data_IF_426666186924
#
_entry.id   IF_426666186924
#
_cell.length_a   1.000
_cell.length_b   1.000
_cell.length_c   1.000
_cell.angle_alpha   90.00
_cell.angle_beta   90.00
_cell.angle_gamma   90.00
#
_symmetry.space_group_name_H-M   'P 1'
#
loop_
_entity.id
_entity.type
_entity.pdbx_description
1 polymer ?
#
# COMPACT_ATOMS: atom_id res chain seq x y z
N UNK A 1 44.06 -0.43 45.78
CA UNK A 1 42.90 -0.21 45.91
C UNK A 1 42.45 -0.30 44.31
N UNK A 2 41.78 -1.54 44.34
CA UNK A 2 41.25 -1.55 42.93
C UNK A 2 39.39 -1.35 42.74
N UNK A 3 39.45 -0.70 41.72
CA UNK A 3 37.94 -0.29 41.13
C UNK A 3 38.00 -1.31 40.04
N UNK A 4 37.17 -2.17 40.70
CA UNK A 4 36.01 -3.06 39.81
C UNK A 4 35.16 -2.86 39.03
N UNK A 5 35.41 -2.79 37.58
CA UNK A 5 34.80 -2.71 36.40
C UNK A 5 33.04 -3.44 36.95
N UNK A 6 31.88 -2.76 36.57
CA UNK A 6 30.51 -2.86 36.74
C UNK A 6 30.44 -3.30 35.36
N UNK A 7 31.10 -3.41 34.51
CA UNK A 7 31.00 -3.84 32.98
C UNK A 7 30.75 -5.41 32.79
N UNK A 8 31.14 -6.45 33.75
CA UNK A 8 31.54 -7.65 33.12
C UNK A 8 30.07 -8.62 33.97
N UNK A 9 29.31 -7.77 34.92
CA UNK A 9 28.34 -8.99 34.99
C UNK A 9 27.13 -8.59 34.13
N UNK A 10 26.81 -7.25 33.59
CA UNK A 10 25.88 -6.78 32.59
C UNK A 10 25.81 -7.45 31.57
N UNK A 11 27.14 -8.09 30.96
CA UNK A 11 27.10 -8.65 29.69
C UNK A 11 26.80 -10.44 30.18
N UNK A 12 27.15 -11.00 30.80
CA UNK A 12 27.05 -12.52 31.31
C UNK A 12 25.20 -12.29 31.47
N UNK A 13 24.75 -11.57 32.35
CA UNK A 13 22.99 -11.78 32.96
C UNK A 13 22.28 -11.52 31.38
N UNK A 14 22.72 -10.30 30.13
CA UNK A 14 22.16 -10.18 28.75
C UNK A 14 22.52 -11.38 28.08
N UNK A 15 23.68 -12.16 28.49
CA UNK A 15 23.44 -13.19 27.29
C UNK A 15 23.44 -14.76 27.98
N UNK A 16 23.01 -14.17 29.37
CA UNK A 16 22.34 -16.08 29.77
C UNK A 16 20.77 -15.83 29.23
N UNK A 17 20.12 -14.46 29.62
CA UNK A 17 18.82 -14.02 29.27
C UNK A 17 18.46 -14.43 27.24
N UNK A 18 19.50 -14.21 27.04
CA UNK A 18 19.70 -14.37 25.50
C UNK A 18 19.89 -15.73 25.18
N UNK A 19 20.91 -16.69 25.71
CA UNK A 19 20.72 -17.77 25.31
C UNK A 19 19.67 -18.62 26.09
N UNK A 20 19.09 -18.36 26.94
CA UNK A 20 18.00 -18.78 28.00
C UNK A 20 16.25 -18.61 27.09
N UNK A 21 16.01 -17.59 26.02
CA UNK A 21 15.06 -17.28 25.46
C UNK A 21 15.39 -17.92 24.03
N UNK A 22 16.73 -18.37 23.50
CA UNK A 22 16.80 -19.34 22.37
C UNK A 22 16.97 -20.67 22.45
N UNK A 23 16.93 -21.44 24.27
CA UNK A 23 16.55 -22.49 24.49
C UNK A 23 14.95 -22.81 24.67
N UNK A 24 14.51 -21.69 24.91
CA UNK A 24 13.06 -21.86 25.07
C UNK A 24 12.10 -21.83 23.46
N UNK A 25 12.73 -21.33 22.99
CA UNK A 25 12.23 -21.21 21.40
C UNK A 25 12.98 -22.45 20.48
N UNK A 26 13.30 -23.32 20.47
CA UNK A 26 14.48 -24.17 19.97
C UNK A 26 13.30 -25.44 19.64
N UNK A 27 12.10 -25.50 20.49
CA UNK A 27 11.19 -26.65 20.19
C UNK A 27 10.18 -26.03 19.10
N UNK A 28 9.77 -24.72 18.33
CA UNK A 28 9.54 -24.71 17.53
C UNK A 28 9.78 -24.77 16.54
N UNK A 29 9.16 -25.41 14.92
CA UNK A 29 9.30 -25.82 13.95
C UNK A 29 9.78 -23.84 13.39
N UNK A 30 10.61 -23.76 12.68
CA UNK A 30 10.99 -22.62 11.94
C UNK A 30 9.66 -21.66 11.22
N UNK A 31 9.16 -22.81 10.72
CA UNK A 31 7.85 -22.17 10.10
C UNK A 31 7.06 -22.27 10.81
N UNK A 32 7.09 -22.33 11.95
CA UNK A 32 5.55 -21.94 13.10
C UNK A 32 6.42 -20.59 13.64
N UNK A 33 7.61 -20.47 13.93
CA UNK A 33 8.59 -19.20 14.80
C UNK A 33 7.86 -18.27 13.29
N UNK A 34 8.14 -18.68 12.27
CA UNK A 34 8.37 -17.40 11.11
C UNK A 34 6.33 -16.99 11.43
N UNK A 35 5.92 -18.12 11.37
CA UNK A 35 4.23 -17.46 11.29
C UNK A 35 4.20 -16.82 12.84
N UNK A 36 4.62 -16.94 13.61
CA UNK A 36 4.11 -16.10 14.91
C UNK A 36 4.71 -14.82 15.21
N UNK A 37 6.28 -14.70 14.30
CA UNK A 37 6.98 -13.41 14.45
C UNK A 37 6.33 -12.71 13.35
N UNK A 38 5.94 -12.93 12.30
CA UNK A 38 5.22 -12.31 10.84
C UNK A 38 3.41 -12.16 11.06
N UNK A 39 3.19 -13.20 12.20
CA UNK A 39 1.51 -12.81 12.48
C UNK A 39 1.56 -11.42 12.83
N UNK A 40 2.26 -10.73 13.72
CA UNK A 40 1.95 -9.12 13.86
C UNK A 40 1.80 -8.33 12.73
N UNK A 41 2.46 -8.93 11.45
CA UNK A 41 2.21 -8.02 9.86
C UNK A 41 0.74 -8.17 9.85
N UNK A 42 0.71 -6.77 8.98
CA UNK A 42 -0.45 -6.60 8.02
C UNK A 42 -0.53 -8.07 6.88
N UNK A 43 -1.62 -8.76 6.66
CA UNK A 43 -1.55 -9.98 5.97
C UNK A 43 -1.30 -9.50 4.73
N UNK A 44 -1.23 -8.62 4.01
CA UNK A 44 -0.27 -8.28 2.68
C UNK A 44 1.12 -8.41 2.88
N UNK A 45 1.64 -8.36 4.28
CA UNK A 45 2.85 -8.04 4.20
C UNK A 45 3.63 -9.20 4.42
N UNK A 46 2.69 -10.72 5.41
CA UNK A 46 2.65 -11.63 5.28
C UNK A 46 3.11 -12.40 4.17
N UNK A 47 1.97 -12.17 3.23
CA UNK A 47 1.61 -13.13 2.01
C UNK A 47 3.40 -12.55 0.96
N UNK A 48 3.69 -11.32 0.93
CA UNK A 48 4.69 -11.24 0.41
C UNK A 48 5.86 -11.80 0.84
N UNK A 49 5.87 -11.44 2.36
CA UNK A 49 7.40 -12.47 2.62
C UNK A 49 7.25 -13.69 2.33
N UNK A 50 5.89 -14.86 3.07
CA UNK A 50 6.03 -16.23 2.46
C UNK A 50 6.26 -16.45 1.14
N UNK A 51 6.23 -15.85 0.32
CA UNK A 51 6.36 -15.66 -0.90
C UNK A 51 7.68 -15.47 -1.40
N UNK A 52 7.99 -14.52 -1.11
CA UNK A 52 9.94 -14.09 -0.95
C UNK A 52 10.11 -15.59 -0.93
N UNK A 53 10.28 -15.83 0.14
CA UNK A 53 11.08 -17.12 1.06
C UNK A 53 10.71 -18.22 0.52
N UNK A 54 9.27 -18.69 -0.35
CA UNK A 54 8.91 -20.09 -1.12
C UNK A 54 9.72 -19.86 -2.46
N UNK A 55 9.70 -18.96 -2.85
CA UNK A 55 9.75 -18.61 -4.18
C UNK A 55 11.72 -18.97 -3.71
N UNK A 56 12.61 -18.25 -2.56
CA UNK A 56 14.09 -18.94 -2.61
C UNK A 56 14.12 -19.77 -3.02
N UNK A 57 13.44 -20.86 -1.73
CA UNK A 57 13.47 -21.91 -1.72
C UNK A 57 13.14 -22.82 -2.76
N UNK A 58 12.31 -22.69 -3.58
CA UNK A 58 12.26 -23.23 -4.94
C UNK A 58 13.36 -23.53 -5.63
N UNK A 59 13.88 -21.78 -6.01
CA UNK A 59 15.03 -21.58 -6.42
C UNK A 59 16.53 -22.69 -6.33
N UNK A 60 16.43 -22.72 -5.39
CA UNK A 60 17.57 -23.19 -4.25
C UNK A 60 17.74 -24.86 -3.84
N UNK A 61 16.20 -24.86 -4.83
CA UNK A 61 15.83 -26.88 -4.07
C UNK A 61 16.01 -27.02 -2.42
N UNK A 62 15.83 -25.90 -1.87
CA UNK A 62 15.84 -26.38 -0.48
C UNK A 62 14.47 -26.78 0.43
N UNK A 63 14.69 -28.37 0.67
CA UNK A 63 13.74 -28.78 1.02
C UNK A 63 13.72 -29.08 3.20
N UNK A 64 14.87 -28.74 3.72
CA UNK A 64 14.90 -28.63 5.08
C UNK A 64 15.81 -27.07 5.10
N UNK A 65 15.40 -26.48 6.28
CA UNK A 65 16.09 -25.18 6.56
C UNK A 65 17.21 -25.09 6.74
N UNK A 66 18.11 -26.31 7.45
CA UNK A 66 20.05 -26.52 7.38
C UNK A 66 20.47 -26.56 6.55
N UNK A 67 19.69 -26.80 5.20
CA UNK A 67 20.38 -26.66 3.85
C UNK A 67 20.85 -25.05 3.49
N UNK A 68 19.90 -23.98 4.02
CA UNK A 68 19.79 -22.65 3.97
C UNK A 68 21.27 -22.01 4.94
N UNK A 69 21.76 -23.10 5.55
CA UNK A 69 23.22 -22.23 6.03
C UNK A 69 24.23 -22.15 4.90
N UNK A 70 24.07 -22.88 4.04
CA UNK A 70 25.05 -22.37 2.72
C UNK A 70 24.38 -21.38 1.93
N UNK A 71 23.62 -20.77 2.94
CA UNK A 71 23.10 -19.41 2.10
C UNK A 71 24.40 -18.04 2.15
N UNK A 72 25.38 -17.89 1.80
CA UNK A 72 26.08 -16.81 2.11
C UNK A 72 25.64 -15.80 1.12
N UNK A 73 26.55 -14.78 1.24
CA UNK A 73 26.25 -13.59 0.39
C UNK A 73 25.73 -13.59 -0.80
N UNK A 74 26.99 -14.67 -1.76
CA UNK A 74 27.24 -14.73 -3.16
C UNK A 74 26.26 -15.40 -3.80
N UNK A 75 25.55 -16.57 -2.99
CA UNK A 75 24.55 -16.90 -3.07
C UNK A 75 23.21 -16.08 -3.18
N UNK A 76 23.22 -15.54 -2.44
CA UNK A 76 22.10 -14.69 -2.31
C UNK A 76 22.39 -13.05 -3.48
N UNK A 77 23.56 -12.99 -3.71
CA UNK A 77 23.53 -12.24 -5.01
C UNK A 77 23.39 -13.11 -6.75
N UNK A 78 23.80 -14.16 -6.21
CA UNK A 78 23.48 -15.26 -7.48
C UNK A 78 21.53 -15.44 -7.55
N UNK A 79 20.84 -15.50 -6.43
CA UNK A 79 19.45 -15.28 -6.64
C UNK A 79 19.01 -14.11 -7.00
N UNK A 80 19.54 -12.73 -6.71
CA UNK A 80 19.71 -11.75 -6.86
C UNK A 80 19.30 -11.41 -8.17
N UNK A 81 20.76 -11.95 -9.37
CA UNK A 81 20.96 -11.57 -10.79
C UNK A 81 20.09 -12.56 -11.53
N UNK A 82 19.95 -14.19 -10.72
CA UNK A 82 18.45 -14.74 -11.63
C UNK A 82 17.04 -13.54 -11.63
N UNK A 83 17.03 -13.02 -10.40
CA UNK A 83 15.46 -12.17 -10.94
C UNK A 83 15.66 -11.29 -12.04
N UNK A 84 16.42 -11.06 -11.94
CA UNK A 84 16.98 -10.22 -12.96
C UNK A 84 17.30 -10.19 -14.24
N UNK A 85 18.10 -11.59 -14.79
CA UNK A 85 17.94 -12.15 -16.13
C UNK A 85 16.22 -13.02 -16.41
N UNK A 86 15.31 -12.99 -15.30
CA UNK A 86 14.47 -13.08 -15.76
C UNK A 86 13.50 -12.09 -15.72
N UNK A 87 13.75 -10.97 -16.04
CA UNK A 87 13.60 -9.75 -16.33
C UNK A 87 12.12 -9.21 -15.29
N UNK A 88 12.42 -9.63 -14.14
CA UNK A 88 11.50 -8.91 -12.75
C UNK A 88 12.46 -7.39 -12.49
N UNK A 89 11.24 -6.40 -12.61
CA UNK A 89 11.50 -5.36 -12.30
C UNK A 89 12.33 -4.89 -11.19
N UNK A 90 13.42 -3.91 -11.37
CA UNK A 90 14.04 -3.11 -10.19
C UNK A 90 13.40 -3.43 -8.34
N UNK A 91 11.94 -2.47 -8.32
CA UNK A 91 11.36 -1.88 -7.53
C UNK A 91 10.94 -3.72 -6.89
N UNK A 92 10.60 -4.90 -7.92
CA UNK A 92 10.00 -5.55 -7.45
C UNK A 92 11.25 -6.70 -6.87
N UNK A 93 12.77 -6.66 -7.27
CA UNK A 93 13.66 -7.50 -6.95
C UNK A 93 14.29 -6.66 -5.53
N UNK A 94 13.87 -5.30 -5.53
CA UNK A 94 14.02 -4.67 -3.86
C UNK A 94 13.05 -5.22 -3.25
N UNK A 95 11.92 -4.78 -3.34
CA UNK A 95 10.80 -5.68 -2.53
C UNK A 95 11.16 -6.99 -2.27
N UNK A 96 11.66 -7.96 -2.74
CA UNK A 96 12.09 -9.52 -2.61
C UNK A 96 13.34 -9.42 -1.61
N UNK A 97 14.05 -9.05 -2.13
CA UNK A 97 15.31 -9.23 -1.14
C UNK A 97 15.30 -8.51 0.12
N UNK A 98 14.18 -6.81 0.31
CA UNK A 98 14.08 -6.76 1.58
C UNK A 98 13.67 -7.91 2.34
N UNK A 99 11.65 -8.20 1.52
CA UNK A 99 11.60 -9.74 2.58
C UNK A 99 12.33 -10.89 3.26
N UNK A 100 13.22 -11.09 2.31
CA UNK A 100 14.48 -12.05 2.49
C UNK A 100 15.15 -11.78 3.65
N UNK A 101 16.01 -10.73 3.32
CA UNK A 101 16.24 -9.79 4.34
C UNK A 101 15.98 -9.95 6.05
N UNK A 102 14.42 -9.61 6.42
CA UNK A 102 13.47 -9.50 6.77
C UNK A 102 13.50 -10.93 7.53
N UNK A 103 13.14 -12.37 6.77
CA UNK A 103 13.22 -13.33 7.21
C UNK A 103 14.44 -14.18 7.63
N UNK A 104 15.36 -14.04 6.99
CA UNK A 104 16.96 -14.38 7.44
C UNK A 104 16.89 -13.98 8.42
N UNK A 105 17.22 -12.29 8.93
CA UNK A 105 17.27 -11.64 10.37
C UNK A 105 16.54 -12.21 11.59
N UNK A 106 15.27 -12.98 11.41
CA UNK A 106 14.34 -13.66 11.88
C UNK A 106 15.10 -14.62 12.27
N UNK A 107 15.47 -15.77 11.40
CA UNK A 107 15.87 -16.79 11.39
C UNK A 107 16.89 -17.17 12.46
N UNK A 108 18.05 -15.87 11.70
CA UNK A 108 19.55 -15.77 12.72
C UNK A 108 19.30 -15.51 13.88
N UNK A 109 18.25 -14.46 14.46
CA UNK A 109 17.84 -14.25 15.48
C UNK A 109 17.27 -15.12 16.40
N UNK A 110 16.34 -16.10 16.20
CA UNK A 110 16.16 -17.31 16.80
C UNK A 110 17.15 -18.90 16.72
N UNK A 111 18.63 -18.56 16.33
CA UNK A 111 19.32 -19.56 16.27
C UNK A 111 18.94 -20.76 15.44
N UNK A 112 18.04 -20.33 14.32
CA UNK A 112 17.41 -21.60 13.50
C UNK A 112 18.68 -21.48 12.16
N UNK A 113 19.57 -20.55 12.08
CA UNK A 113 20.72 -20.26 10.86
C UNK A 113 21.59 -19.72 11.88
N UNK A 114 23.10 -19.91 11.60
CA UNK A 114 24.38 -19.53 11.98
C UNK A 114 24.18 -17.54 11.66
N UNK A 115 24.31 -17.58 10.21
CA UNK A 115 24.66 -16.71 9.86
C UNK A 115 23.71 -15.83 8.75
N UNK A 116 23.70 -14.47 8.95
CA UNK A 116 22.67 -13.80 8.01
C UNK A 116 23.55 -13.38 6.84
N UNK A 117 23.24 -13.69 5.80
CA UNK A 117 23.75 -13.48 4.66
C UNK A 117 23.33 -12.06 3.71
N UNK A 118 22.75 -11.23 4.78
CA UNK A 118 22.22 -9.80 4.47
C UNK A 118 23.16 -8.74 5.40
N UNK A 119 24.45 -9.66 6.38
CA UNK A 119 24.85 -8.62 7.13
C UNK A 119 25.95 -7.92 5.93
N UNK A 120 26.38 -8.11 5.35
CA UNK A 120 27.29 -7.44 3.84
C UNK A 120 26.29 -6.63 3.23
N UNK A 121 27.24 -5.55 3.05
CA UNK A 121 27.03 -3.99 2.36
C UNK A 121 26.69 -4.44 0.37
N UNK A 122 27.16 -6.26 0.31
CA UNK A 122 27.42 -6.32 -0.75
C UNK A 122 26.03 -6.43 -2.17
N UNK A 123 24.79 -6.42 -0.91
CA UNK A 123 23.59 -6.92 -1.71
C UNK A 123 23.20 -5.84 -1.65
N UNK A 124 23.43 -4.88 -3.01
CA UNK A 124 23.09 -3.56 -3.04
C UNK A 124 21.47 -3.45 -3.76
N UNK A 125 20.24 -2.20 -3.55
CA UNK A 125 19.40 -2.03 -3.84
C UNK A 125 19.54 -1.81 -5.55
N UNK A 126 18.75 -2.72 -6.16
CA UNK A 126 18.57 -2.19 -7.78
C UNK A 126 18.16 -0.57 -7.55
N UNK A 127 18.81 0.15 -8.74
CA UNK A 127 18.67 1.52 -9.03
C UNK A 127 16.87 1.29 -9.85
N UNK A 128 16.31 2.04 -9.09
CA UNK A 128 15.13 2.36 -9.13
C UNK A 128 14.37 3.91 -10.08
N UNK A 129 14.77 3.77 -11.48
CA UNK A 129 14.08 4.64 -12.49
C UNK A 129 12.78 5.65 -11.88
N UNK A 130 12.68 6.45 -11.25
CA UNK A 130 11.57 7.31 -10.67
C UNK A 130 10.95 8.16 -12.00
N UNK A 131 12.15 8.30 -12.80
CA UNK A 131 11.41 9.26 -14.07
C UNK A 131 10.63 9.09 -14.71
N UNK A 132 10.00 7.67 -14.71
CA UNK A 132 8.33 7.40 -15.54
C UNK A 132 7.23 7.50 -14.41
N UNK A 133 7.50 8.35 -13.76
CA UNK A 133 5.85 8.64 -13.17
C UNK A 133 5.07 9.30 -14.04
N UNK A 134 4.24 7.88 -14.78
CA UNK A 134 2.70 8.07 -15.74
C UNK A 134 2.04 9.49 -15.04
N UNK A 135 2.29 10.88 -16.10
CA UNK A 135 1.38 12.02 -15.54
C UNK A 135 0.13 12.11 -15.01
N UNK A 136 -0.46 12.81 -14.46
CA UNK A 136 -1.73 12.67 -13.79
C UNK A 136 -2.73 12.73 -15.11
N UNK A 137 -3.76 11.92 -14.61
CA UNK A 137 -4.86 12.31 -15.73
C UNK A 137 -5.14 13.67 -15.61
N UNK A 138 -5.71 13.94 -16.78
CA UNK A 138 -6.37 15.12 -17.75
C UNK A 138 -7.87 15.02 -16.53
N UNK A 139 -9.01 16.28 -16.24
CA UNK A 139 -10.08 16.04 -16.11
C UNK A 139 -10.72 16.01 -17.15
N UNK A 140 -10.45 16.40 -18.45
CA UNK A 140 -11.16 15.51 -19.60
C UNK A 140 -11.01 13.76 -19.52
N UNK A 141 -9.85 13.66 -19.24
CA UNK A 141 -10.02 12.08 -19.05
C UNK A 141 -10.96 11.20 -17.96
N UNK A 142 -10.63 11.92 -16.85
CA UNK A 142 -11.88 11.61 -15.84
C UNK A 142 -13.21 11.71 -16.48
N UNK A 143 -14.00 12.83 -16.81
CA UNK A 143 -15.03 13.37 -17.24
C UNK A 143 -15.61 12.15 -18.54
N UNK A 144 -14.48 11.70 -19.29
CA UNK A 144 -14.34 10.19 -20.02
C UNK A 144 -15.08 9.13 -19.48
N UNK A 145 -13.99 9.21 -18.56
CA UNK A 145 -14.27 7.70 -17.96
C UNK A 145 -15.74 7.57 -17.30
N UNK A 146 -16.10 8.95 -16.37
CA UNK A 146 -17.45 8.69 -16.15
C UNK A 146 -18.90 8.70 -17.31
N UNK A 147 -18.16 9.21 -18.33
CA UNK A 147 -19.33 8.85 -19.71
C UNK A 147 -19.12 7.54 -20.43
N UNK A 148 -18.19 7.06 -20.20
CA UNK A 148 -17.86 5.33 -20.41
C UNK A 148 -18.89 4.74 -19.60
N UNK A 149 -19.03 5.10 -17.93
CA UNK A 149 -19.53 4.32 -16.98
C UNK A 149 -21.34 4.32 -17.20
N UNK A 150 -21.38 5.76 -17.69
CA UNK A 150 -23.00 6.12 -18.46
C UNK A 150 -23.60 4.96 -19.13
N UNK A 151 -22.93 4.86 -20.31
CA UNK A 151 -23.01 4.05 -21.85
C UNK A 151 -22.61 1.97 -21.48
N UNK A 152 -21.40 1.82 -20.59
CA UNK A 152 -21.22 0.72 -20.01
C UNK A 152 -22.35 -0.19 -20.18
N UNK A 153 -22.47 -1.63 -20.91
CA UNK A 153 -23.27 -2.59 -20.56
C UNK A 153 -22.83 -3.07 -19.11
N UNK A 154 -24.15 -3.40 -18.73
CA UNK A 154 -24.36 -3.99 -17.33
C UNK A 154 -25.47 -4.99 -17.65
N UNK A 155 -25.33 -6.24 -17.07
CA UNK A 155 -26.60 -6.92 -17.53
C UNK A 155 -27.30 -7.17 -15.63
N UNK A 156 -28.59 -7.15 -16.45
CA UNK A 156 -29.54 -7.40 -15.23
C UNK A 156 -30.25 -6.33 -14.63
N UNK A 157 -31.10 -6.80 -13.05
CA UNK A 157 -31.50 -5.74 -12.64
C UNK A 157 -30.85 -4.86 -11.85
N UNK A 158 -29.24 -5.33 -11.39
CA UNK A 158 -28.50 -4.54 -11.00
C UNK A 158 -27.80 -3.23 -11.87
N UNK A 159 -28.45 -3.14 -12.85
CA UNK A 159 -27.59 -2.35 -14.25
C UNK A 159 -27.16 -0.63 -13.62
N UNK A 160 -28.44 -0.28 -12.89
CA UNK A 160 -28.69 0.74 -12.67
C UNK A 160 -28.23 1.45 -11.06
N UNK A 161 -27.76 0.16 -10.42
CA UNK A 161 -26.83 0.34 -9.15
C UNK A 161 -25.28 -0.24 -9.45
N UNK A 162 -25.07 -0.72 -10.65
CA UNK A 162 -23.80 -0.33 -10.55
C UNK A 162 -23.11 0.51 -11.45
N UNK A 163 -23.96 1.35 -12.06
CA UNK A 163 -23.35 2.43 -12.82
C UNK A 163 -23.36 3.47 -11.21
N UNK A 164 -24.23 3.87 -10.82
CA UNK A 164 -24.52 4.32 -9.84
C UNK A 164 -23.19 4.49 -8.98
N UNK A 165 -22.96 3.25 -8.14
CA UNK A 165 -21.93 2.83 -7.29
C UNK A 165 -20.42 3.17 -7.71
N UNK A 166 -20.23 2.70 -9.08
CA UNK A 166 -18.66 2.88 -9.80
C UNK A 166 -18.70 3.86 -10.63
N UNK A 167 -20.03 4.90 -10.73
CA UNK A 167 -19.36 6.73 -10.68
C UNK A 167 -19.03 6.88 -9.56
N UNK A 168 -19.83 6.89 -8.18
CA UNK A 168 -19.47 7.36 -7.11
C UNK A 168 -18.02 6.51 -6.71
N UNK A 169 -17.66 5.55 -6.99
CA UNK A 169 -15.99 4.77 -6.11
C UNK A 169 -15.43 5.99 -6.89
N UNK A 170 -15.30 6.16 -8.22
CA UNK A 170 -14.39 6.71 -9.09
C UNK A 170 -14.58 8.54 -8.35
N UNK A 171 -15.21 8.93 -8.47
CA UNK A 171 -15.65 9.98 -7.42
C UNK A 171 -15.04 10.60 -5.86
N UNK A 172 -15.23 9.54 -5.64
CA UNK A 172 -14.60 9.36 -3.92
C UNK A 172 -13.06 9.19 -4.19
N UNK A 173 -12.49 8.41 -4.85
CA UNK A 173 -10.93 8.24 -4.85
C UNK A 173 -10.67 9.37 -5.72
N UNK A 174 -11.24 9.69 -6.13
CA UNK A 174 -10.15 11.19 -7.01
C UNK A 174 -10.31 12.30 -6.18
N UNK A 175 -12.06 12.56 -5.43
CA UNK A 175 -12.03 13.64 -4.48
C UNK A 175 -11.29 13.88 -3.14
N UNK A 176 -10.88 12.38 -2.92
CA UNK A 176 -10.39 12.58 -1.55
C UNK A 176 -9.12 11.77 -1.48
N UNK A 177 -8.95 11.30 -2.84
CA UNK A 177 -7.10 10.74 -2.54
C UNK A 177 -7.22 9.58 -1.86
N UNK A 178 -8.27 9.30 -1.70
CA UNK A 178 -8.35 7.38 -0.65
C UNK A 178 -7.74 6.13 -1.51
N UNK A 179 -7.01 5.81 -0.79
CA UNK A 179 -6.46 4.39 -0.69
C UNK A 179 -7.65 3.10 -0.99
N UNK A 180 -7.61 2.66 -2.25
CA UNK A 180 -8.79 1.33 -2.55
C UNK A 180 -9.14 0.62 -1.89
N UNK A 181 -8.28 0.02 -0.63
CA UNK A 181 -8.67 -0.71 0.69
C UNK A 181 -9.44 0.58 1.54
N UNK A 182 -9.24 1.65 1.55
CA UNK A 182 -9.74 2.75 2.71
C UNK A 182 -11.42 3.28 2.13
N UNK A 183 -11.61 2.75 0.47
CA UNK A 183 -13.08 3.05 0.28
C UNK A 183 -13.56 2.16 0.27
N UNK A 184 -13.04 0.18 0.18
CA UNK A 184 -13.36 -0.65 0.28
C UNK A 184 -13.97 -1.08 1.80
N UNK A 185 -13.37 -0.47 2.58
CA UNK A 185 -13.23 -0.55 4.20
C UNK A 185 -14.64 0.63 4.53
N UNK A 186 -14.85 1.24 3.87
CA UNK A 186 -15.51 2.58 4.44
C UNK A 186 -16.77 2.18 4.52
N UNK A 187 -17.67 2.72 5.59
CA UNK A 187 -19.13 2.02 6.04
C UNK A 187 -19.87 3.23 5.93
N UNK A 188 -21.29 3.26 6.22
CA UNK A 188 -22.20 4.34 6.94
C UNK A 188 -21.69 5.16 7.95
N UNK A 189 -21.68 4.38 8.69
CA UNK A 189 -21.27 4.94 10.60
C UNK A 189 -19.95 5.58 10.31
N UNK A 190 -18.67 5.77 9.33
CA UNK A 190 -17.60 6.46 9.08
C UNK A 190 -18.33 7.71 8.70
N UNK A 191 -19.16 7.88 8.16
CA UNK A 191 -19.41 9.57 7.22
C UNK A 191 -20.66 10.21 8.46
N UNK A 192 -19.91 11.26 8.81
CA UNK A 192 -19.98 11.74 10.14
C UNK A 192 -20.15 13.39 9.80
N UNK A 193 -20.84 14.12 10.30
CA UNK A 193 -21.00 15.74 10.51
C UNK A 193 -19.66 16.23 11.57
N UNK A 194 -18.92 17.22 10.96
CA UNK A 194 -17.93 18.00 12.06
C UNK A 194 -18.15 19.27 11.61
N UNK A 195 -19.23 20.08 12.71
CA UNK A 195 -19.03 21.11 12.51
C UNK A 195 -19.93 21.31 11.27
N UNK A 196 -19.40 22.24 10.25
CA UNK A 196 -20.22 22.53 9.11
C UNK A 196 -19.75 21.74 8.02
N UNK A 197 -18.76 20.37 8.16
CA UNK A 197 -18.00 19.79 7.18
C UNK A 197 -18.81 18.34 7.46
N UNK A 198 -18.56 17.85 6.12
CA UNK A 198 -19.08 16.33 6.19
C UNK A 198 -17.75 15.56 5.88
N UNK A 199 -17.50 14.35 6.68
CA UNK A 199 -16.10 13.87 6.67
C UNK A 199 -16.52 12.55 6.70
N UNK A 200 -15.09 11.60 5.89
CA UNK A 200 -15.28 10.37 6.27
C UNK A 200 -13.84 9.87 7.20
N UNK A 201 -14.30 9.15 7.88
CA UNK A 201 -13.69 8.65 8.83
C UNK A 201 -12.96 7.09 8.62
N UNK A 202 -11.67 7.44 8.64
CA UNK A 202 -10.62 5.84 7.95
C UNK A 202 -10.52 5.39 9.02
N UNK A 203 -11.06 4.29 9.62
CA UNK A 203 -10.35 3.68 10.64
C UNK A 203 -9.06 2.85 10.53
N UNK A 204 -9.42 1.99 9.56
CA UNK A 204 -8.12 1.11 8.80
C UNK A 204 -7.14 1.31 8.28
N UNK A 205 -6.52 1.86 8.44
CA UNK A 205 -5.26 3.46 8.04
C UNK A 205 -4.05 2.28 7.71
N UNK A 206 -3.34 2.15 6.91
CA UNK A 206 -2.07 1.85 6.53
C UNK A 206 -1.23 2.17 8.35
N UNK A 207 -1.23 3.21 9.26
CA UNK A 207 -0.30 4.04 9.42
C UNK A 207 -0.89 2.95 11.23
N UNK A 208 -2.30 2.55 11.32
CA UNK A 208 -3.38 1.99 12.10
C UNK A 208 -3.59 3.50 13.21
N UNK A 209 -3.84 4.73 13.10
CA UNK A 209 -4.11 5.71 12.96
C UNK A 209 -5.81 6.01 12.87
N UNK A 210 -6.71 6.02 13.21
CA UNK A 210 -7.69 7.08 12.59
C UNK A 210 -7.59 8.77 11.78
N UNK A 211 -7.86 8.58 10.30
CA UNK A 211 -7.94 9.50 9.99
C UNK A 211 -9.08 9.94 9.08
N UNK A 212 -9.48 11.41 8.97
CA UNK A 212 -10.63 11.92 8.77
C UNK A 212 -9.99 12.41 7.28
N UNK A 213 -11.28 12.54 6.40
CA UNK A 213 -11.17 12.79 5.09
C UNK A 213 -12.47 13.85 4.87
N UNK A 214 -12.17 15.23 4.51
CA UNK A 214 -13.10 15.95 4.05
C UNK A 214 -13.80 15.70 3.16
N UNK A 215 -15.51 15.44 3.04
CA UNK A 215 -16.39 15.24 1.83
C UNK A 215 -16.70 16.52 1.47
N UNK A 216 -16.74 16.71 0.04
CA UNK A 216 -17.34 17.77 -0.58
C UNK A 216 -18.59 17.57 -0.60
N UNK A 217 -19.62 19.13 -0.51
CA UNK A 217 -21.27 18.58 -0.19
C UNK A 217 -21.61 17.93 -1.46
N UNK A 218 -21.18 18.37 -2.13
CA UNK A 218 -21.87 17.71 -3.49
C UNK A 218 -21.74 16.14 -3.79
N UNK A 219 -20.31 15.53 -3.00
CA UNK A 219 -20.39 14.09 -2.89
C UNK A 219 -21.18 14.00 -2.12
N UNK A 220 -21.06 14.34 -1.10
CA UNK A 220 -22.01 13.95 0.02
C UNK A 220 -23.59 13.45 -0.36
N UNK A 221 -24.05 14.46 -0.91
CA UNK A 221 -25.53 14.44 -1.68
C UNK A 221 -25.79 12.71 -2.58
N UNK A 222 -24.52 12.91 -2.98
CA UNK A 222 -24.45 11.92 -3.92
C UNK A 222 -24.18 10.78 -3.13
N UNK A 223 -23.87 10.71 -2.22
CA UNK A 223 -23.54 9.39 -1.28
C UNK A 223 -24.97 9.01 -0.75
N UNK A 224 -25.56 10.10 -0.24
CA UNK A 224 -26.71 9.94 0.34
C UNK A 224 -28.01 9.37 -0.44
N UNK A 225 -27.68 10.18 -1.87
CA UNK A 225 -28.79 9.59 -2.49
C UNK A 225 -28.62 8.16 -3.04
N UNK A 226 -27.30 7.63 -3.41
CA UNK A 226 -26.97 6.20 -3.44
C UNK A 226 -26.97 5.12 -2.12
N UNK A 227 -27.27 6.05 -0.63
CA UNK A 227 -27.87 5.25 0.38
C UNK A 227 -29.29 4.43 -0.01
N UNK A 228 -29.66 5.97 0.00
CA UNK A 228 -31.49 6.02 -0.54
C UNK A 228 -31.86 4.84 -1.75
N UNK A 229 -31.06 4.79 -3.03
CA UNK A 229 -31.15 3.94 -3.97
C UNK A 229 -31.18 2.29 -3.45
N UNK A 230 -29.62 2.30 -2.88
CA UNK A 230 -29.66 0.85 -1.81
C UNK A 230 -30.81 0.38 -1.25
N UNK A 231 -31.43 1.31 -0.52
CA UNK A 231 -32.89 1.03 0.77
C UNK A 231 -33.62 0.95 -0.34
N UNK A 232 -33.99 1.28 -1.26
CA UNK A 232 -35.18 0.78 -2.47
C UNK A 232 -34.91 -0.18 -3.06
N UNK A 233 -34.05 -0.43 -3.23
CA UNK A 233 -33.83 -1.87 -4.39
C UNK A 233 -33.29 -2.67 -2.71
N UNK A 234 -33.49 -2.61 -1.98
CA UNK A 234 -33.07 -4.15 -0.82
C UNK A 234 -31.87 -4.07 -0.35
N UNK A 235 -31.06 -3.23 -0.75
CA UNK A 235 -29.45 -3.52 -0.44
C UNK A 235 -29.27 -3.29 0.99
N UNK A 236 -29.00 -4.16 1.90
CA UNK A 236 -28.81 -4.11 3.47
C UNK A 236 -27.49 -4.52 3.60
N UNK A 237 -26.38 -3.19 3.55
CA UNK A 237 -25.07 -3.12 3.61
C UNK A 237 -24.51 -1.60 4.73
N UNK A 238 -23.92 -2.46 5.21
CA UNK A 238 -23.19 -1.31 6.23
C UNK A 238 -21.76 -0.25 5.82
N UNK A 239 -21.28 -1.24 4.54
CA UNK A 239 -20.64 -0.59 3.57
C UNK A 239 -21.10 0.09 2.50
N UNK A 240 -20.73 1.40 2.34
CA UNK A 240 -20.30 2.52 1.37
C UNK A 240 -20.43 1.90 -0.20
N UNK A 241 -19.47 1.40 -0.19
CA UNK A 241 -19.49 0.62 -1.74
C UNK A 241 -19.65 -1.06 -1.73
N UNK A 242 -20.63 -1.56 -1.72
CA UNK A 242 -21.18 -3.05 -1.13
C UNK A 242 -20.78 -3.32 -2.55
N UNK A 243 -20.99 -4.90 -2.24
CA UNK A 243 -20.71 -6.06 -3.54
C UNK A 243 -22.00 -6.09 -4.09
N UNK A 244 -22.39 -6.22 -5.71
CA UNK A 244 -23.63 -6.41 -6.35
C UNK A 244 -23.56 -7.37 -7.09
N UNK A 245 -22.42 -8.48 -6.50
CA UNK A 245 -22.44 -9.76 -7.33
C UNK A 245 -23.56 -10.83 -6.87
N UNK A 246 -24.37 -11.50 -7.63
CA UNK A 246 -25.12 -12.56 -6.69
C UNK A 246 -25.10 -13.20 -5.97
N UNK A 247 -23.74 -13.88 -5.67
CA UNK A 247 -23.00 -14.57 -4.40
C UNK A 247 -22.98 -13.48 -3.24
N UNK A 248 -22.37 -12.19 -3.55
CA UNK A 248 -21.74 -11.40 -2.71
C UNK A 248 -22.66 -10.09 -2.54
N UNK A 249 -23.84 -10.38 -2.54
CA UNK A 249 -24.71 -8.90 -2.62
C UNK A 249 -24.76 -8.07 -1.35
N UNK A 250 -24.47 -7.11 -0.97
CA UNK A 250 -24.13 -6.36 0.30
C UNK A 250 -22.95 -6.53 0.93
N UNK A 251 -22.28 -7.71 0.68
CA UNK A 251 -20.88 -7.91 1.56
C UNK A 251 -20.25 -6.44 1.34
N UNK A 252 -19.34 -6.54 2.01
CA UNK A 252 -17.65 -5.99 1.47
C UNK A 252 -17.28 -6.09 0.48
N UNK A 253 -16.57 -4.94 -0.40
CA UNK A 253 -16.67 -5.11 -1.55
C UNK A 253 -14.59 -5.55 -1.24
N UNK A 254 -14.02 -6.52 -2.21
CA UNK A 254 -12.59 -5.99 -1.93
C UNK A 254 -11.85 -4.92 -2.49
N UNK A 255 -10.66 -4.59 -1.69
CA UNK A 255 -9.88 -3.82 -2.59
C UNK A 255 -9.09 -3.83 -4.21
N UNK A 256 -9.26 -5.11 -4.14
CA UNK A 256 -9.40 -5.59 -5.54
C UNK A 256 -10.49 -4.99 -6.77
N UNK A 257 -12.00 -5.27 -6.52
CA UNK A 257 -12.99 -4.94 -6.49
C UNK A 257 -13.10 -3.48 -6.95
N UNK A 258 -13.07 -2.68 -5.78
CA UNK A 258 -12.53 -1.40 -6.05
C UNK A 258 -11.41 -0.70 -7.49
N UNK A 259 -10.63 -1.52 -7.48
CA UNK A 259 -9.62 -1.55 -8.51
C UNK A 259 -10.10 -2.18 -9.96
N UNK A 260 -10.31 -3.50 -9.57
CA UNK A 260 -11.07 -3.65 -11.10
C UNK A 260 -12.19 -2.92 -11.73
N UNK A 261 -13.13 -1.98 -10.77
CA UNK A 261 -14.14 -0.87 -11.31
C UNK A 261 -12.92 -0.19 -12.01
N UNK A 262 -12.25 0.54 -11.34
CA UNK A 262 -10.99 1.95 -12.05
C UNK A 262 -10.31 1.49 -13.23
N UNK A 263 -9.98 0.26 -13.32
CA UNK A 263 -9.02 -0.12 -14.23
C UNK A 263 -10.27 -0.46 -15.71
N UNK A 264 -11.47 -1.16 -15.27
CA UNK A 264 -12.42 -1.34 -16.16
C UNK A 264 -12.66 -0.01 -16.82
N UNK A 265 -13.20 0.85 -16.30
CA UNK A 265 -13.30 2.42 -16.50
C UNK A 265 -12.11 3.25 -17.46
N UNK A 266 -10.84 2.79 -17.23
CA UNK A 266 -10.07 3.15 -17.88
C UNK A 266 -9.82 2.44 -19.06
N UNK A 267 -9.49 1.62 -19.79
CA UNK A 267 -9.77 0.63 -20.47
C UNK A 267 -10.91 1.09 -21.30
N UNK A 268 -12.21 1.64 -21.30
CA UNK A 268 -13.16 1.75 -22.16
C UNK A 268 -12.69 3.20 -22.40
N UNK A 269 -11.59 3.82 -22.04
CA UNK A 269 -11.19 5.26 -22.86
C UNK A 269 -9.78 4.74 -23.65
N UNK A 270 -9.08 4.02 -23.65
CA UNK A 270 -8.01 2.99 -24.16
C UNK A 270 -6.83 3.16 -22.69
N UNK A 271 -7.01 3.52 -21.66
CA UNK A 271 -5.98 3.85 -20.47
C UNK A 271 -6.01 2.89 -19.73
N UNK A 272 -4.37 2.25 -19.02
CA UNK A 272 -4.09 1.38 -18.42
C UNK A 272 -4.38 1.60 -17.16
N UNK A 273 -5.18 1.94 -16.10
CA UNK A 273 -4.71 2.92 -15.01
C UNK A 273 -5.23 1.80 -14.06
N UNK A 274 -4.85 2.21 -12.58
CA UNK A 274 -5.39 1.54 -11.34
C UNK A 274 -6.11 2.47 -10.42
N UNK A 275 -6.80 2.17 -9.43
CA UNK A 275 -6.99 3.04 -8.39
C UNK A 275 -6.06 3.53 -7.94
N UNK A 276 -5.20 3.67 -7.79
CA UNK A 276 -3.84 4.47 -7.18
C UNK A 276 -3.43 5.53 -8.00
N UNK A 277 -4.15 5.26 -8.94
CA UNK A 277 -3.71 6.02 -10.02
C UNK A 277 -4.41 7.41 -9.73
N UNK A 278 -5.74 7.04 -9.46
CA UNK A 278 -6.88 8.45 -8.78
C UNK A 278 -5.95 9.15 -7.93
N UNK A 279 -5.84 8.60 -6.77
CA UNK A 279 -5.12 9.38 -5.98
C UNK A 279 -3.72 9.63 -6.54
N UNK A 280 -2.71 9.43 -7.54
CA UNK A 280 -1.49 10.37 -7.76
C UNK A 280 -1.88 10.89 -8.37
N UNK A 281 -3.28 11.31 -9.40
CA UNK A 281 -3.81 12.28 -10.21
C UNK A 281 -4.24 13.48 -9.40
N UNK A 282 -5.30 13.08 -7.67
CA UNK A 282 -5.57 13.89 -7.37
C UNK A 282 -4.41 14.87 -6.52
N UNK A 283 -3.68 14.12 -6.30
CA UNK A 283 -2.47 14.63 -5.31
C UNK A 283 -1.43 15.54 -5.96
N UNK A 284 -0.96 15.19 -7.74
CA UNK A 284 -0.92 16.17 -8.68
C UNK A 284 -1.17 17.45 -8.86
N UNK A 285 -2.64 16.94 -9.23
CA UNK A 285 -3.32 18.22 -9.59
C UNK A 285 -3.50 19.14 -8.59
N UNK A 286 -3.55 18.85 -6.92
CA UNK A 286 -3.73 19.83 -6.16
C UNK A 286 -2.39 20.57 -6.03
N UNK A 287 -1.46 19.92 -6.04
CA UNK A 287 0.45 20.71 -6.27
C UNK A 287 0.33 21.49 -7.52
N UNK A 288 -0.77 21.06 -8.92
CA UNK A 288 -0.73 22.19 -10.02
C UNK A 288 -1.35 23.16 -9.69
N UNK A 289 -2.64 22.95 -8.97
CA UNK A 289 -2.84 24.49 -8.46
C UNK A 289 -2.48 24.60 -7.51
N UNK A 290 -1.51 25.02 -7.23
CA UNK A 290 -0.48 25.65 -6.07
C UNK A 290 -0.51 25.45 -4.56
N UNK A 291 -1.28 24.49 -4.24
CA UNK A 291 -1.79 23.65 -3.06
C UNK A 291 -0.20 23.82 -2.03
N UNK A 292 -0.43 24.17 -0.50
CA UNK A 292 1.39 24.24 -0.02
C UNK A 292 1.33 22.53 0.32
N UNK A 293 2.71 22.17 0.11
CA UNK A 293 2.97 20.79 -0.17
C UNK A 293 2.81 20.09 1.56
N UNK A 294 2.66 21.13 2.54
CA UNK A 294 2.16 20.37 4.12
C UNK A 294 0.47 20.08 3.70
N UNK A 295 -0.37 21.24 3.15
CA UNK A 295 -1.47 20.64 3.21
C UNK A 295 -1.95 19.77 1.92
N UNK A 296 -1.06 19.47 0.79
CA UNK A 296 -0.99 18.38 0.20
C UNK A 296 -1.07 16.98 0.83
N UNK A 297 0.15 16.78 1.66
CA UNK A 297 0.96 15.89 2.17
C UNK A 297 -0.45 15.22 3.33
N UNK A 298 -0.95 16.53 3.86
CA UNK A 298 -2.09 16.21 4.79
C UNK A 298 -3.19 15.60 4.18
N UNK A 299 -3.79 15.92 3.03
CA UNK A 299 -4.75 15.65 2.51
C UNK A 299 -4.28 14.22 1.58
N UNK A 300 -3.23 13.93 1.16
CA UNK A 300 -2.45 12.55 0.66
C UNK A 300 -2.53 11.95 2.04
N UNK A 301 -2.34 12.22 3.26
CA UNK A 301 -2.35 11.25 4.30
C UNK A 301 -0.30 10.65 4.48
N UNK A 302 0.25 11.04 3.72
CA UNK A 302 1.20 10.89 3.63
C UNK A 302 2.23 10.79 4.91
N UNK A 303 3.04 10.06 5.29
CA UNK A 303 4.10 9.75 6.72
C UNK A 303 4.81 10.47 6.27
N UNK A 304 5.72 11.20 5.55
CA UNK A 304 6.70 11.29 5.13
C UNK A 304 6.30 12.20 3.62
N UNK A 305 6.96 13.44 3.80
CA UNK A 305 7.17 14.55 3.24
C UNK A 305 7.79 14.38 1.48
N UNK A 306 8.68 13.49 2.07
CA UNK A 306 9.06 12.84 0.79
C UNK A 306 8.54 12.12 -0.53
N UNK A 307 7.61 11.44 0.15
CA UNK A 307 6.27 11.06 -0.65
C UNK A 307 5.83 11.59 -1.42
N UNK A 308 5.40 12.81 -0.66
CA UNK A 308 4.65 14.25 -2.07
C UNK A 308 6.00 14.89 -2.55
N UNK A 309 7.09 14.98 -2.75
CA UNK A 309 7.94 15.76 -3.55
C UNK A 309 8.02 14.73 -4.57
N UNK A 310 7.56 13.40 -4.69
CA UNK A 310 8.36 12.77 -5.85
C UNK A 310 6.82 13.05 -6.99
N UNK A 311 5.60 14.22 -6.63
CA UNK A 311 4.68 14.23 -7.02
C UNK A 311 5.15 16.03 -7.94
N UNK A 312 5.89 16.23 -7.34
CA UNK A 312 6.75 17.54 -7.62
C UNK A 312 7.52 17.39 -9.06
N UNK A 313 6.51 17.81 -10.29
CA UNK A 313 7.86 17.21 -11.55
C UNK A 313 8.43 18.72 -11.83
N UNK A 314 9.70 18.13 -12.69
CA UNK A 314 10.73 19.73 -12.76
C UNK A 314 10.06 20.59 -14.30
N UNK A 315 8.95 20.66 -14.32
CA UNK A 315 8.06 21.42 -15.10
C UNK A 315 7.73 22.62 -14.52
N UNK A 316 7.16 22.11 -13.72
CA UNK A 316 6.99 23.21 -12.48
C UNK A 316 7.23 23.75 -11.86
N UNK A 317 8.91 23.70 -11.36
CA UNK A 317 10.13 24.07 -11.08
C UNK A 317 10.66 25.24 -11.75
N UNK A 318 10.15 24.93 -13.27
CA UNK A 318 10.37 25.85 -14.35
C UNK A 318 9.29 27.44 -14.08
N UNK A 319 8.04 26.84 -14.15
CA UNK A 319 7.00 27.70 -14.79
C UNK A 319 6.48 28.59 -13.30
N UNK A 320 6.96 27.80 -12.43
CA UNK A 320 6.99 28.39 -10.86
C UNK A 320 7.61 28.88 -10.09
N UNK A 321 9.04 29.30 -10.60
CA UNK A 321 10.28 29.57 -10.11
C UNK A 321 10.50 30.64 -9.27
N UNK A 322 10.66 30.02 -7.96
CA UNK A 322 11.03 31.64 -6.83
C UNK A 322 11.86 32.73 -7.47
N UNK A 323 12.62 32.58 -8.45
CA UNK A 323 13.22 33.93 -9.06
C UNK A 323 12.30 34.52 -9.89
N UNK A 324 10.94 34.12 -10.47
CA UNK A 324 10.47 35.14 -11.02
C UNK A 324 10.23 35.99 -10.17
N UNK A 325 9.87 35.95 -8.88
CA UNK A 325 9.20 36.48 -7.81
C UNK A 325 10.42 37.06 -6.85
N UNK A 326 11.52 37.34 -6.76
CA UNK A 326 12.66 37.64 -6.20
C UNK A 326 12.56 38.93 -6.32
N UNK A 327 12.82 40.00 -5.86
CA UNK A 327 13.31 41.41 -6.11
C UNK A 327 14.50 41.47 -6.99
N UNK A 328 14.76 42.14 -8.17
CA UNK A 328 15.72 42.67 -8.53
C UNK A 328 16.79 43.55 -8.01
N UNK A 329 17.95 43.17 -7.77
CA UNK A 329 18.85 44.05 -6.94
C UNK A 329 19.60 44.81 -7.80
#
# INVERSE_FOLDING_TARGET
MEIISVDEHNSEIQNTEAVAITAKHSSLAPNEALKLVFGEYAANTQRAYARAFRDLQEWGDIRELREMENFDPLRMLEYKNQLKSSGKKASTINQTMSALRKVFKVLTEFGYLKQNPFKVSVIRAEKVDTATSKGALQVSQLNAMMEANKVMRYDGRTATLLRCRNGLVLKFLYLTAARRGEAADLRWDDIVQDGAFYVAVLRFTKSGKEQRIKLRDELHEELSSWRLLCQQNSIDSAYVFPSLGFRTLAHQMSGKGINDIVSRLGKAIGLNISAHYLRHTAITLALELGEPLQKVQSYARHASANTTIRYFHDRQLLEKNPTDRLPLI
#
